data_IF_143716913583
#
_entry.id   IF_143716913583
#
_cell.length_a   1.000
_cell.length_b   1.000
_cell.length_c   1.000
_cell.angle_alpha   90.00
_cell.angle_beta   90.00
_cell.angle_gamma   90.00
#
_symmetry.space_group_name_H-M   'P 1'
#
loop_
_entity.id
_entity.type
_entity.pdbx_description
1 polymer ?
#
# COMPACT_ATOMS: atom_id res chain seq x y z
N UNK A 1 -22.35 43.08 -8.53
CA UNK A 1 -21.25 41.94 -8.95
C UNK A 1 -22.14 40.83 -8.33
N UNK A 2 -22.42 40.08 -9.09
CA UNK A 2 -22.87 38.09 -8.74
C UNK A 2 -21.65 37.54 -8.00
N UNK A 3 -21.66 37.61 -7.07
CA UNK A 3 -20.14 36.44 -6.39
C UNK A 3 -20.56 35.26 -7.30
N UNK A 4 -19.87 34.78 -8.18
CA UNK A 4 -19.55 33.36 -8.42
C UNK A 4 -19.87 32.71 -7.39
N UNK A 5 -20.83 31.88 -6.65
CA UNK A 5 -20.21 31.04 -5.62
C UNK A 5 -19.38 29.88 -6.01
N UNK A 6 -18.21 30.11 -4.88
CA UNK A 6 -17.06 29.07 -5.48
C UNK A 6 -17.69 27.67 -5.39
N UNK A 7 -17.58 27.40 -6.55
CA UNK A 7 -18.24 25.92 -6.56
C UNK A 7 -17.17 24.69 -6.28
N UNK A 8 -16.07 25.19 -6.26
CA UNK A 8 -14.88 23.94 -6.21
C UNK A 8 -15.50 23.22 -4.40
N UNK A 9 -15.37 22.29 -4.96
CA UNK A 9 -15.20 21.05 -3.58
C UNK A 9 -13.91 21.31 -2.42
N UNK A 10 -13.80 21.26 -1.52
CA UNK A 10 -12.82 21.44 -0.57
C UNK A 10 -12.64 19.99 -0.37
N UNK A 11 -11.15 19.02 -0.70
CA UNK A 11 -10.39 18.12 -0.25
C UNK A 11 -9.28 18.47 -0.04
N UNK A 12 -9.22 17.40 1.20
CA UNK A 12 -8.10 17.44 1.30
C UNK A 12 -6.97 16.13 1.21
N UNK A 13 -5.82 16.19 0.88
CA UNK A 13 -4.95 15.47 0.56
C UNK A 13 -3.85 15.12 1.74
N UNK A 14 -3.68 14.10 2.47
CA UNK A 14 -3.42 13.65 3.68
C UNK A 14 -1.98 12.86 3.42
N UNK A 15 -0.55 12.98 3.90
CA UNK A 15 -0.06 12.32 3.39
C UNK A 15 1.35 12.71 4.26
N UNK A 16 3.08 11.62 3.90
CA UNK A 16 3.72 11.69 4.63
C UNK A 16 4.26 10.60 5.54
N UNK A 17 3.89 10.87 6.87
CA UNK A 17 3.70 9.77 8.42
C UNK A 17 5.34 9.25 8.96
N UNK A 18 5.08 8.71 9.61
CA UNK A 18 5.96 7.82 10.27
C UNK A 18 6.51 6.33 9.76
N UNK A 19 6.70 6.27 8.27
CA UNK A 19 6.78 5.49 7.81
C UNK A 19 8.10 5.11 7.00
N UNK A 20 8.23 3.92 6.96
CA UNK A 20 9.33 4.03 6.13
C UNK A 20 9.07 4.38 4.77
N UNK A 21 8.16 4.10 4.34
CA UNK A 21 7.84 4.66 2.69
C UNK A 21 7.07 6.19 2.65
N UNK A 22 7.53 6.57 3.51
CA UNK A 22 7.14 8.42 3.43
C UNK A 22 7.50 9.30 2.70
N UNK A 23 8.61 8.83 1.62
CA UNK A 23 9.08 9.39 0.29
C UNK A 23 7.99 9.37 -0.40
N UNK A 24 7.42 7.74 -0.77
CA UNK A 24 7.04 7.33 -1.74
C UNK A 24 5.34 7.88 -1.53
N UNK A 25 4.73 8.32 -0.39
CA UNK A 25 3.56 9.31 0.12
C UNK A 25 3.73 10.30 -0.24
N UNK A 26 4.75 11.17 -0.51
CA UNK A 26 4.96 12.45 -1.05
C UNK A 26 4.49 12.66 -2.39
N UNK A 27 5.39 11.40 -2.87
CA UNK A 27 5.29 11.53 -4.32
C UNK A 27 3.69 10.77 -4.61
N UNK A 28 3.07 10.27 -4.06
CA UNK A 28 1.85 9.73 -4.51
C UNK A 28 0.74 10.81 -4.31
N UNK A 29 0.99 12.11 -3.46
CA UNK A 29 0.04 13.20 -3.26
C UNK A 29 0.52 13.99 -3.79
N UNK A 30 1.60 14.46 -4.78
CA UNK A 30 1.84 15.37 -6.16
C UNK A 30 1.26 15.03 -7.16
N UNK A 31 1.34 13.85 -7.14
CA UNK A 31 0.54 13.10 -8.23
C UNK A 31 -0.73 13.74 -8.05
N UNK A 32 -1.33 13.06 -7.22
CA UNK A 32 -2.96 13.20 -6.68
C UNK A 32 -2.84 15.14 -7.01
N UNK A 33 -2.10 16.08 -6.75
CA UNK A 33 -2.88 17.23 -6.41
C UNK A 33 -2.60 18.05 -7.82
N UNK A 34 -1.81 17.13 -8.71
CA UNK A 34 -1.13 17.37 -10.54
C UNK A 34 -2.57 16.75 -11.29
N UNK A 35 -3.16 15.78 -10.68
CA UNK A 35 -3.99 15.07 -11.33
C UNK A 35 -5.70 15.92 -11.06
N UNK A 36 -6.09 16.09 -10.08
CA UNK A 36 -7.47 16.60 -10.04
C UNK A 36 -7.73 17.80 -10.12
N UNK A 37 -8.77 17.95 -11.16
CA UNK A 37 -8.97 19.73 -11.91
C UNK A 37 -8.95 20.85 -10.61
N UNK A 38 -8.26 21.50 -10.92
CA UNK A 38 -8.78 22.19 -10.08
C UNK A 38 -9.44 23.42 -9.90
N UNK A 39 -10.43 23.53 -11.23
CA UNK A 39 -11.28 24.36 -11.48
C UNK A 39 -12.69 23.27 -10.60
N UNK A 40 -12.95 21.97 -10.07
CA UNK A 40 -13.92 21.74 -9.60
C UNK A 40 -13.48 21.12 -8.36
N UNK A 41 -12.24 21.13 -7.63
CA UNK A 41 -11.19 21.02 -6.42
C UNK A 41 -10.45 21.86 -5.79
N UNK A 42 -11.06 22.67 -4.66
CA UNK A 42 -10.30 23.13 -4.00
C UNK A 42 -9.53 22.07 -3.17
N UNK A 43 -7.82 22.21 -3.41
CA UNK A 43 -7.11 20.68 -2.75
C UNK A 43 -6.34 21.62 -1.60
N UNK A 44 -6.81 20.79 -0.65
CA UNK A 44 -5.90 21.39 0.90
C UNK A 44 -5.14 20.40 1.24
N UNK A 45 -3.42 20.43 0.79
CA UNK A 45 -2.77 19.78 1.57
C UNK A 45 -2.19 19.64 2.63
N UNK A 46 -2.17 18.70 3.20
CA UNK A 46 -1.91 18.40 4.90
C UNK A 46 -0.85 17.03 4.99
N UNK A 47 0.30 17.20 5.57
CA UNK A 47 1.72 17.07 5.58
C UNK A 47 1.53 16.45 6.89
N UNK A 48 1.82 15.02 6.97
CA UNK A 48 2.10 14.18 8.30
C UNK A 48 3.47 14.02 8.49
N UNK A 49 4.36 15.00 9.36
CA UNK A 49 5.67 14.78 9.38
C UNK A 49 5.98 13.86 10.45
N UNK A 50 7.71 13.51 10.64
CA UNK A 50 7.90 12.01 11.64
C UNK A 50 7.69 12.14 12.71
N UNK A 51 7.18 13.74 13.38
CA UNK A 51 7.22 13.26 15.01
C UNK A 51 5.52 13.36 14.87
N UNK A 52 4.34 12.81 13.61
CA UNK A 52 3.27 12.71 13.62
C UNK A 52 2.44 14.06 13.91
N UNK A 53 3.02 15.40 13.76
CA UNK A 53 2.17 16.53 13.48
C UNK A 53 1.69 16.80 11.84
N UNK A 54 0.78 17.85 11.92
CA UNK A 54 0.23 18.12 10.89
C UNK A 54 0.46 19.63 10.04
N UNK A 55 1.39 19.58 9.17
CA UNK A 55 1.27 20.73 8.94
C UNK A 55 0.55 21.07 7.22
N UNK A 56 -0.08 22.36 6.91
CA UNK A 56 -0.58 22.79 5.63
C UNK A 56 -0.31 23.53 5.25
N UNK A 57 -0.42 23.93 3.66
CA UNK A 57 -0.22 25.12 3.14
C UNK A 57 0.45 25.10 2.04
N UNK A 58 0.39 25.84 1.03
CA UNK A 58 0.37 25.96 -0.41
C UNK A 58 2.04 25.65 -1.02
N UNK A 59 3.26 25.74 0.04
CA UNK A 59 4.18 25.43 -0.07
C UNK A 59 4.43 23.59 -0.53
N UNK A 60 3.48 23.07 0.01
CA UNK A 60 2.85 21.52 0.20
C UNK A 60 3.34 20.82 -0.91
N UNK A 61 2.72 21.75 -1.87
CA UNK A 61 2.38 21.35 -3.38
C UNK A 61 3.81 20.97 -4.30
N UNK A 62 5.31 21.30 -3.45
CA UNK A 62 6.57 21.67 -4.33
C UNK A 62 7.45 20.63 -3.60
N UNK A 63 7.81 19.79 -4.64
CA UNK A 63 8.78 18.64 -4.21
C UNK A 63 9.86 19.45 -3.54
N UNK A 64 10.38 20.46 -3.56
CA UNK A 64 11.40 21.47 -3.22
C UNK A 64 11.38 21.71 -1.50
N UNK A 65 10.04 21.44 -1.03
CA UNK A 65 9.75 22.05 0.53
C UNK A 65 9.40 21.00 1.29
N UNK A 66 10.04 19.77 1.24
CA UNK A 66 10.26 18.76 2.44
C UNK A 66 11.43 18.42 2.64
N UNK A 67 12.58 19.72 2.06
CA UNK A 67 13.66 19.25 3.01
C UNK A 67 14.04 20.08 3.35
N UNK A 68 14.98 20.94 4.43
CA UNK A 68 15.11 19.81 5.53
C UNK A 68 13.86 19.50 6.35
N UNK A 69 12.89 20.56 6.13
CA UNK A 69 11.52 20.74 6.77
C UNK A 69 10.22 21.24 5.76
N UNK A 70 9.45 20.59 6.16
CA UNK A 70 8.39 21.28 5.24
C UNK A 70 7.81 22.50 5.90
N UNK A 71 7.22 23.81 4.80
CA UNK A 71 7.03 25.00 5.71
C UNK A 71 5.64 25.23 5.28
N UNK A 72 5.25 25.42 6.67
CA UNK A 72 3.66 25.60 6.46
C UNK A 72 2.97 25.48 7.84
N UNK A 73 1.63 25.98 7.88
CA UNK A 73 0.66 26.16 9.54
C UNK A 73 0.86 25.07 10.23
N UNK A 74 1.33 24.71 11.24
CA UNK A 74 0.75 23.27 12.07
C UNK A 74 -0.33 23.49 12.64
N UNK A 75 -0.69 22.56 12.72
CA UNK A 75 -2.40 21.97 12.90
C UNK A 75 -2.62 20.56 13.18
N UNK A 76 -4.02 20.31 13.98
CA UNK A 76 -4.43 18.74 14.41
C UNK A 76 -6.00 19.15 14.11
N UNK A 77 -6.39 17.80 13.58
CA UNK A 77 -7.66 17.61 13.73
C UNK A 77 -9.10 18.12 14.57
N UNK A 78 -9.88 18.46 14.46
CA UNK A 78 -10.64 19.23 15.71
C UNK A 78 -12.32 19.47 15.29
N UNK A 79 -13.04 19.19 16.38
CA UNK A 79 -14.19 19.46 15.66
C UNK A 79 -14.31 21.34 16.16
N UNK A 80 -14.60 22.01 15.40
CA UNK A 80 -15.19 23.04 15.34
C UNK A 80 -17.01 23.65 15.58
N UNK A 81 -17.07 24.87 15.83
CA UNK A 81 -18.38 25.02 15.08
C UNK A 81 -19.28 25.27 14.17
N UNK A 82 -17.99 25.09 13.71
CA UNK A 82 -18.55 24.73 12.06
C UNK A 82 -18.46 23.32 11.10
N UNK A 83 -18.50 22.24 12.56
CA UNK A 83 -18.06 21.12 11.98
C UNK A 83 -16.67 21.08 12.15
N UNK A 84 -16.37 19.22 11.53
CA UNK A 84 -14.65 18.81 11.83
C UNK A 84 -13.71 19.54 10.70
N UNK A 85 -12.58 19.72 11.38
CA UNK A 85 -10.90 20.71 10.40
C UNK A 85 -9.98 20.33 11.03
N UNK A 86 -9.07 21.09 10.29
CA UNK A 86 -7.85 20.94 10.44
C UNK A 86 -7.29 22.50 11.28
N UNK A 87 -7.46 22.47 12.06
CA UNK A 87 -7.58 24.05 13.38
C UNK A 87 -5.50 24.35 13.25
N UNK A 88 -5.07 25.10 12.79
CA UNK A 88 -4.11 25.34 12.85
C UNK A 88 -3.43 26.50 13.64
N UNK A 89 -2.26 26.47 14.59
CA UNK A 89 -1.62 27.63 15.47
C UNK A 89 -1.82 28.95 15.49
N UNK A 90 -2.12 29.14 13.99
CA UNK A 90 -2.71 30.42 14.12
C UNK A 90 -4.13 30.86 14.03
N UNK A 91 -4.97 30.21 14.30
CA UNK A 91 -6.61 29.92 14.88
C UNK A 91 -7.02 29.83 13.46
N UNK A 92 -5.95 29.76 12.08
CA UNK A 92 -7.03 29.47 11.25
C UNK A 92 -7.58 27.99 11.39
N UNK A 93 -8.83 27.71 10.57
CA UNK A 93 -9.17 26.65 10.02
C UNK A 93 -9.37 25.81 8.86
N UNK A 94 -9.40 24.70 8.17
CA UNK A 94 -9.50 24.51 7.27
C UNK A 94 -10.26 23.42 7.43
N UNK A 95 -11.70 23.83 6.44
CA UNK A 95 -12.51 22.79 5.83
C UNK A 95 -12.80 21.50 4.62
N UNK A 96 -13.53 20.76 4.89
CA UNK A 96 -13.17 20.47 3.46
C UNK A 96 -14.49 18.75 3.65
N UNK A 97 -14.64 18.52 2.59
CA UNK A 97 -15.93 17.72 2.00
C UNK A 97 -15.19 16.05 2.18
N UNK A 98 -14.17 15.58 2.13
CA UNK A 98 -13.41 14.37 2.68
C UNK A 98 -11.97 14.66 2.23
N UNK A 99 -11.11 13.68 2.71
CA UNK A 99 -9.56 13.19 2.92
C UNK A 99 -9.85 12.13 1.54
N UNK A 100 -8.59 12.48 0.61
CA UNK A 100 -7.73 11.32 -0.15
C UNK A 100 -6.63 10.67 0.85
N UNK A 101 -6.64 9.57 1.28
CA UNK A 101 -5.75 9.26 1.73
C UNK A 101 -4.57 8.91 0.86
N UNK A 102 -3.40 9.39 0.65
CA UNK A 102 -1.93 9.56 0.08
C UNK A 102 -1.03 8.55 1.21
N UNK A 103 -1.68 7.90 1.82
CA UNK A 103 -0.08 7.43 2.99
C UNK A 103 0.25 6.27 2.78
N UNK A 104 1.53 5.84 2.63
CA UNK A 104 2.00 4.19 2.23
C UNK A 104 2.97 3.94 3.39
N UNK A 105 2.51 2.27 3.91
CA UNK A 105 2.58 1.85 5.40
C UNK A 105 2.34 2.52 6.62
N UNK A 106 3.18 2.29 7.59
CA UNK A 106 2.34 2.03 8.98
C UNK A 106 1.62 3.64 9.17
N UNK A 107 1.15 3.47 10.00
CA UNK A 107 0.20 4.77 10.22
C UNK A 107 -0.99 5.00 9.64
N UNK A 108 -0.19 4.68 8.56
CA UNK A 108 -1.43 5.36 6.99
C UNK A 108 -2.03 4.73 6.36
N UNK A 109 -1.58 3.24 6.31
CA UNK A 109 -2.92 1.62 6.03
C UNK A 109 -2.84 0.64 7.36
N UNK A 110 -2.32 1.16 8.37
CA UNK A 110 -2.86 0.20 9.39
C UNK A 110 -4.43 0.75 10.63
N UNK A 111 -5.07 1.29 9.43
CA UNK A 111 -6.15 1.91 10.25
C UNK A 111 -6.44 2.90 11.39
N UNK A 112 -4.97 3.07 11.75
CA UNK A 112 -4.56 4.41 12.75
C UNK A 112 -5.52 5.36 12.66
N UNK A 113 -4.52 6.27 11.63
CA UNK A 113 -5.02 7.38 11.14
C UNK A 113 -6.81 7.56 10.52
N UNK A 114 -7.11 6.02 9.75
CA UNK A 114 -8.45 6.05 9.81
C UNK A 114 -9.89 6.49 11.02
N UNK A 115 -8.68 5.68 12.30
CA UNK A 115 -9.66 5.29 13.10
C UNK A 115 -9.81 6.79 13.96
N UNK A 116 -8.51 7.86 13.79
CA UNK A 116 -8.57 8.99 13.60
C UNK A 116 -9.76 9.80 12.93
N UNK A 117 -9.68 10.02 11.61
CA UNK A 117 -10.97 10.48 10.88
C UNK A 117 -12.39 10.13 11.17
N UNK A 118 -12.35 8.94 11.40
CA UNK A 118 -13.45 8.16 11.74
C UNK A 118 -13.97 8.86 13.14
N UNK A 119 -13.65 8.81 14.22
CA UNK A 119 -14.01 9.64 15.34
C UNK A 119 -14.37 10.85 15.33
N UNK A 120 -13.66 11.69 14.47
CA UNK A 120 -14.04 12.98 13.52
C UNK A 120 -15.47 12.68 12.52
N UNK A 121 -15.96 11.89 12.32
CA UNK A 121 -16.84 11.80 11.22
C UNK A 121 -16.69 12.58 9.90
N UNK A 122 -15.11 12.43 9.61
CA UNK A 122 -14.74 13.37 8.21
C UNK A 122 -14.72 12.05 7.48
N UNK A 123 -14.87 12.23 6.36
CA UNK A 123 -15.31 11.42 5.04
C UNK A 123 -13.70 10.98 4.26
N UNK A 124 -12.92 9.82 3.87
CA UNK A 124 -11.72 9.53 3.48
C UNK A 124 -12.24 8.54 2.74
N UNK A 125 -10.80 8.13 1.23
CA UNK A 125 -10.95 7.30 0.86
C UNK A 125 -10.36 5.81 1.30
N UNK A 126 -10.13 4.70 0.48
CA UNK A 126 -10.06 3.38 1.03
C UNK A 126 -10.80 2.69 2.24
N UNK A 127 -9.76 1.60 2.35
CA UNK A 127 -10.74 0.98 3.56
C UNK A 127 -10.95 1.80 5.25
N UNK A 128 -11.90 1.06 5.47
CA UNK A 128 -12.02 1.54 7.14
C UNK A 128 -11.19 1.13 7.83
N UNK A 129 -10.70 1.75 9.29
CA UNK A 129 -9.85 1.66 10.08
C UNK A 129 -10.09 -0.46 10.26
N UNK A 130 -10.94 -0.70 10.36
CA UNK A 130 -10.96 -2.27 10.47
C UNK A 130 -10.33 -3.12 9.44
N UNK A 131 -10.67 -2.60 8.46
CA UNK A 131 -9.90 -3.22 7.53
C UNK A 131 -8.86 -2.75 6.72
N UNK A 132 -8.44 -1.78 7.04
CA UNK A 132 -6.68 -1.05 6.78
C UNK A 132 -5.68 -2.07 7.72
N UNK A 133 -6.53 -2.10 9.35
CA UNK A 133 -5.55 -3.10 10.18
C UNK A 133 -5.35 -4.37 9.85
N UNK A 134 -6.92 -4.61 9.77
CA UNK A 134 -6.87 -6.58 8.99
C UNK A 134 -5.58 -6.81 7.58
N UNK A 135 -5.85 -5.52 6.65
CA UNK A 135 -4.84 -5.50 5.46
C UNK A 135 -3.43 -5.68 5.70
N UNK A 136 -3.08 -4.37 6.74
CA UNK A 136 -1.54 -4.47 7.53
C UNK A 136 -1.07 -5.73 7.52
N UNK A 137 -1.72 -6.25 8.22
CA UNK A 137 -1.42 -7.83 9.08
C UNK A 137 -1.37 -9.14 8.08
N UNK A 138 -0.67 -9.47 7.17
CA UNK A 138 -0.42 -10.41 6.42
C UNK A 138 -1.35 -11.54 7.37
N UNK A 139 -1.08 -12.06 8.77
CA UNK A 139 -1.69 -13.23 9.72
C UNK A 139 -3.09 -13.33 9.76
N UNK A 140 -3.09 -12.05 10.03
CA UNK A 140 -4.75 -11.85 10.64
C UNK A 140 -5.44 -11.64 8.81
N UNK A 141 -5.07 -11.24 8.07
CA UNK A 141 -6.02 -11.44 6.54
C UNK A 141 -5.75 -12.89 6.30
N UNK A 142 -4.51 -13.37 6.28
CA UNK A 142 -4.63 -15.22 5.83
C UNK A 142 -5.75 -16.00 6.99
N UNK A 143 -5.92 -15.38 8.20
CA UNK A 143 -7.21 -15.81 9.26
C UNK A 143 -8.19 -15.69 8.85
N UNK A 144 -8.64 -14.11 8.34
CA UNK A 144 -9.51 -13.25 7.95
C UNK A 144 -10.19 -14.54 7.22
N UNK A 145 -9.38 -14.66 6.03
CA UNK A 145 -10.14 -15.35 4.71
C UNK A 145 -9.72 -16.40 4.52
N UNK A 146 -9.56 -17.23 5.59
CA UNK A 146 -9.79 -18.86 5.70
C UNK A 146 -11.04 -19.31 5.42
N UNK A 147 -11.65 -18.92 6.14
CA UNK A 147 -13.09 -19.19 5.81
C UNK A 147 -13.84 -19.15 4.27
N UNK A 148 -13.25 -18.52 3.28
CA UNK A 148 -13.65 -18.14 2.43
C UNK A 148 -13.52 -19.40 1.21
N UNK A 149 -12.27 -19.84 1.37
CA UNK A 149 -11.88 -21.34 0.68
C UNK A 149 -10.41 -20.91 -0.29
N UNK A 150 -10.63 -18.71 -0.33
CA UNK A 150 -9.42 -18.45 -1.46
C UNK A 150 -7.77 -19.41 -0.97
N UNK A 151 -7.73 -19.71 -1.24
CA UNK A 151 -5.59 -20.96 -1.27
C UNK A 151 -5.13 -19.95 -1.53
N UNK A 152 -4.74 -20.31 0.20
CA UNK A 152 -3.01 -19.20 0.47
C UNK A 152 -1.97 -20.26 0.75
N UNK A 153 -0.66 -19.94 1.20
CA UNK A 153 0.26 -20.77 1.67
C UNK A 153 0.26 -21.07 2.80
N UNK A 154 0.56 -22.55 3.09
CA UNK A 154 0.18 -22.71 4.77
C UNK A 154 1.24 -22.22 5.67
N UNK A 155 0.73 -21.57 6.45
CA UNK A 155 2.34 -20.90 7.54
C UNK A 155 1.81 -20.82 8.96
N UNK A 156 2.83 -20.23 9.56
CA UNK A 156 3.14 -20.28 10.88
C UNK A 156 3.64 -18.98 11.33
N UNK A 157 3.45 -18.70 12.70
CA UNK A 157 3.81 -17.32 13.16
C UNK A 157 4.80 -17.05 14.75
N UNK A 158 5.47 -16.71 14.15
CA UNK A 158 6.64 -16.73 15.04
C UNK A 158 6.53 -15.34 15.98
N UNK A 159 6.38 -15.53 16.96
CA UNK A 159 5.90 -14.11 17.48
C UNK A 159 7.00 -14.23 18.52
N UNK A 160 7.61 -12.75 19.51
CA UNK A 160 8.30 -12.30 20.52
C UNK A 160 8.13 -12.72 21.92
N UNK A 161 8.76 -13.35 22.33
CA UNK A 161 8.51 -13.58 23.81
C UNK A 161 7.66 -12.39 24.61
N UNK A 162 6.94 -12.73 25.50
CA UNK A 162 6.41 -11.50 26.96
C UNK A 162 7.69 -10.90 27.21
N UNK A 163 8.54 -11.75 27.68
CA UNK A 163 9.84 -11.55 28.29
C UNK A 163 10.79 -10.81 27.35
N UNK A 164 10.68 -10.63 26.18
CA UNK A 164 11.36 -10.21 25.27
C UNK A 164 12.05 -11.58 24.83
N UNK A 165 13.47 -11.09 23.81
CA UNK A 165 14.04 -11.82 23.49
C UNK A 165 13.84 -12.48 22.00
N UNK A 166 13.61 -13.65 21.74
CA UNK A 166 13.66 -14.52 20.43
C UNK A 166 13.38 -16.25 21.24
N UNK A 167 11.89 -16.50 20.62
CA UNK A 167 11.87 -18.36 21.07
C UNK A 167 12.97 -18.97 20.98
N UNK A 168 12.76 -19.98 21.88
CA UNK A 168 13.86 -20.80 22.16
C UNK A 168 13.92 -22.24 20.91
N UNK A 169 15.25 -22.75 20.56
CA UNK A 169 14.86 -23.96 19.45
C UNK A 169 13.58 -24.77 19.46
N UNK A 170 13.08 -25.35 20.93
CA UNK A 170 12.35 -26.44 20.81
C UNK A 170 10.75 -25.44 20.38
N UNK A 171 10.44 -24.30 20.76
CA UNK A 171 9.52 -23.51 20.70
C UNK A 171 9.46 -22.92 19.05
N UNK A 172 10.11 -22.92 18.40
CA UNK A 172 10.75 -22.43 16.58
C UNK A 172 10.26 -24.22 16.27
N UNK A 173 11.00 -25.48 16.70
CA UNK A 173 10.17 -26.56 15.84
C UNK A 173 9.06 -26.71 15.97
N UNK A 174 8.31 -26.29 17.47
CA UNK A 174 6.47 -26.98 17.58
C UNK A 174 5.98 -26.15 17.18
N UNK A 175 5.92 -24.87 16.74
CA UNK A 175 5.82 -23.31 15.85
C UNK A 175 5.87 -23.86 14.44
N UNK A 176 6.58 -23.89 14.10
CA UNK A 176 7.30 -23.97 12.53
C UNK A 176 6.31 -25.74 12.07
N UNK A 177 6.33 -26.33 12.88
CA UNK A 177 5.48 -28.34 12.75
C UNK A 177 5.84 -28.75 11.54
N UNK A 178 5.39 -28.78 10.72
CA UNK A 178 5.61 -29.62 9.57
C UNK A 178 5.69 -28.83 8.11
N UNK A 179 5.99 -27.22 8.09
CA UNK A 179 6.09 -26.67 7.15
C UNK A 179 7.56 -27.33 6.64
N UNK A 180 7.46 -27.63 5.21
CA UNK A 180 8.90 -27.53 4.82
C UNK A 180 9.50 -26.51 3.98
N UNK A 181 10.96 -26.68 4.47
CA UNK A 181 11.85 -25.73 3.45
C UNK A 181 12.23 -26.01 2.30
N UNK A 182 12.53 -24.77 1.71
CA UNK A 182 13.12 -23.82 2.37
C UNK A 182 11.74 -22.63 2.46
N UNK A 183 11.95 -22.05 4.06
CA UNK A 183 10.82 -20.78 4.15
C UNK A 183 11.04 -19.18 4.12
N UNK A 184 10.31 -18.92 3.74
CA UNK A 184 10.44 -17.48 3.55
C UNK A 184 9.58 -16.71 4.97
N UNK A 185 10.72 -16.07 5.74
CA UNK A 185 9.99 -15.55 7.40
C UNK A 185 10.24 -13.72 6.35
N UNK A 186 9.07 -13.63 7.24
CA UNK A 186 8.68 -11.87 6.49
C UNK A 186 7.67 -11.43 7.95
N UNK A 187 8.40 -10.22 7.92
CA UNK A 187 7.31 -9.42 9.15
C UNK A 187 5.75 -8.96 9.01
N UNK A 188 4.84 -9.41 9.93
CA UNK A 188 3.37 -9.46 9.27
C UNK A 188 2.67 -8.48 9.27
N UNK A 189 3.65 -7.03 9.30
CA UNK A 189 3.36 -5.67 9.43
C UNK A 189 3.56 -4.93 8.21
N UNK A 190 4.70 -5.54 7.79
CA UNK A 190 5.36 -4.38 7.06
C UNK A 190 5.01 -4.55 5.73
N UNK A 191 5.27 -3.37 4.95
CA UNK A 191 5.48 -3.68 3.10
C UNK A 191 7.17 -3.70 2.49
N UNK A 192 7.26 -3.28 1.03
CA UNK A 192 8.42 -3.18 0.60
C UNK A 192 9.38 -3.94 0.58
N UNK A 193 8.74 -5.29 1.11
CA UNK A 193 10.08 -6.72 1.04
C UNK A 193 10.95 -5.86 2.52
N UNK A 194 10.17 -5.07 3.40
CA UNK A 194 11.80 -5.21 4.55
C UNK A 194 11.44 -6.29 5.37
N UNK A 195 12.88 -6.62 5.64
CA UNK A 195 12.91 -7.35 6.36
C UNK A 195 12.59 -9.36 5.85
N UNK A 196 12.09 -9.08 4.83
CA UNK A 196 12.12 -10.69 4.11
C UNK A 196 13.58 -11.65 4.45
N UNK A 197 13.41 -13.09 4.60
CA UNK A 197 14.54 -13.66 4.12
C UNK A 197 13.69 -14.85 4.09
N UNK A 198 14.88 -15.89 3.03
CA UNK A 198 15.06 -16.81 2.86
C UNK A 198 15.76 -17.82 3.31
N UNK A 199 15.49 -18.96 4.48
CA UNK A 199 16.07 -19.62 5.17
C UNK A 199 15.55 -21.43 4.57
N UNK A 200 16.85 -21.49 4.72
CA UNK A 200 16.95 -23.27 4.31
C UNK A 200 16.87 -24.49 5.71
N UNK A 201 16.79 -24.10 6.58
CA UNK A 201 16.97 -24.84 7.92
C UNK A 201 16.81 -24.04 8.92
N UNK A 202 16.39 -24.66 10.75
CA UNK A 202 15.97 -23.96 11.32
C UNK A 202 17.29 -22.82 12.34
N UNK A 203 18.45 -23.57 11.80
CA UNK A 203 19.78 -22.61 12.45
C UNK A 203 19.09 -21.82 11.77
N UNK A 204 19.23 -21.44 10.39
CA UNK A 204 19.03 -20.21 9.90
C UNK A 204 17.84 -19.04 10.28
N UNK A 205 17.05 -20.07 10.40
CA UNK A 205 15.49 -19.08 11.35
C UNK A 205 15.87 -18.57 12.32
N UNK A 206 17.19 -19.03 13.17
CA UNK A 206 17.58 -18.70 14.72
C UNK A 206 18.61 -17.60 14.31
N UNK A 207 19.27 -17.89 13.32
CA UNK A 207 20.04 -16.66 13.23
C UNK A 207 19.22 -15.39 12.55
N UNK A 208 18.35 -15.18 11.59
CA UNK A 208 17.64 -14.16 10.93
C UNK A 208 16.41 -13.76 11.78
N UNK A 209 15.95 -14.43 12.90
CA UNK A 209 14.99 -14.19 13.39
C UNK A 209 14.95 -12.76 14.44
N UNK A 210 16.00 -12.45 14.98
CA UNK A 210 16.14 -11.53 16.06
C UNK A 210 16.36 -10.30 15.38
N UNK A 211 16.57 -10.62 14.19
CA UNK A 211 16.72 -8.90 12.99
C UNK A 211 15.38 -8.83 12.56
N UNK A 212 14.75 -9.58 12.19
CA UNK A 212 13.17 -9.15 12.01
C UNK A 212 12.22 -9.10 12.95
N UNK A 213 12.61 -9.68 14.11
CA UNK A 213 11.93 -9.39 15.40
C UNK A 213 11.82 -7.84 15.82
N UNK A 214 13.33 -7.10 15.81
CA UNK A 214 13.60 -6.20 16.43
C UNK A 214 12.98 -5.03 15.26
N UNK A 215 12.00 -5.71 14.27
CA UNK A 215 11.32 -4.60 13.99
C UNK A 215 9.70 -4.47 13.29
N UNK A 216 9.51 -6.00 14.04
CA UNK A 216 7.85 -6.36 13.96
C UNK A 216 7.83 -7.72 15.30
N UNK A 217 7.18 -7.63 15.85
CA UNK A 217 7.08 -8.07 17.19
C UNK A 217 6.25 -9.59 16.31
N UNK A 218 6.05 -9.97 15.04
CA UNK A 218 5.30 -11.21 15.02
C UNK A 218 5.93 -11.52 13.27
N UNK A 219 6.46 -12.69 13.25
CA UNK A 219 6.47 -12.89 11.70
C UNK A 219 6.09 -14.30 11.32
N UNK A 220 6.07 -14.14 10.15
CA UNK A 220 5.54 -15.08 9.11
C UNK A 220 6.22 -16.12 8.46
N UNK A 221 6.24 -17.04 8.69
CA UNK A 221 7.05 -18.29 8.50
C UNK A 221 6.26 -19.05 6.61
N UNK A 222 6.04 -19.36 5.99
CA UNK A 222 5.27 -19.79 4.76
C UNK A 222 6.50 -20.65 4.03
N UNK A 223 6.22 -21.66 3.57
CA UNK A 223 7.17 -22.36 2.43
C UNK A 223 7.56 -21.25 1.42
N UNK A 224 8.58 -21.80 0.78
CA UNK A 224 9.26 -20.68 -0.73
C UNK A 224 8.36 -21.48 -2.17
N UNK A 225 7.83 -20.30 -2.61
CA UNK A 225 6.66 -21.14 -3.79
C UNK A 225 8.00 -21.07 -4.97
N UNK A 226 8.26 -22.54 -5.08
CA UNK A 226 9.31 -22.75 -6.54
C UNK A 226 8.39 -22.25 -7.94
N UNK A 227 9.57 -21.90 -8.68
CA UNK A 227 9.40 -21.21 -10.27
C UNK A 227 8.17 -20.24 -10.17
N UNK A 228 8.59 -19.59 -9.45
CA UNK A 228 7.50 -17.94 -8.56
C UNK A 228 7.30 -17.18 -9.56
N UNK A 229 5.94 -17.66 -9.85
CA UNK A 229 5.85 -15.87 -10.93
C UNK A 229 4.84 -15.26 -9.91
N UNK A 230 4.66 -13.46 -9.92
CA UNK A 230 4.42 -12.89 -9.23
C UNK A 230 3.16 -12.08 -10.30
N UNK A 231 1.36 -12.16 -9.90
CA UNK A 231 0.65 -11.13 -10.24
C UNK A 231 0.10 -10.46 -9.53
N UNK A 232 -0.35 -9.03 -9.53
CA UNK A 232 -1.01 -8.16 -8.95
C UNK A 232 -2.21 -7.55 -9.93
N UNK A 233 -3.31 -7.40 -8.99
CA UNK A 233 -4.57 -6.83 -9.79
C UNK A 233 -5.26 -5.83 -8.66
N UNK A 234 -5.76 -4.79 -9.24
CA UNK A 234 -6.11 -3.78 -8.11
C UNK A 234 -7.79 -4.32 -8.68
N UNK A 235 -8.69 -4.03 -7.62
CA UNK A 235 -10.30 -4.30 -7.50
C UNK A 235 -10.82 -2.85 -6.63
N UNK A 236 -12.08 -2.14 -7.72
CA UNK A 236 -12.51 -1.19 -6.70
C UNK A 236 -14.22 -0.97 -7.17
N UNK A 237 -15.00 -0.63 -6.31
CA UNK A 237 -16.78 -1.11 -6.65
C UNK A 237 -16.55 0.32 -7.43
N UNK A 238 -18.32 -0.30 -8.35
CA UNK A 238 -18.91 0.91 -8.97
C UNK A 238 -20.04 0.18 -8.58
N UNK A 239 -21.29 1.27 -9.40
CA UNK A 239 -22.62 1.57 -9.30
C UNK A 239 -23.27 -0.20 -9.95
N UNK A 240 -22.57 -0.93 -10.78
CA UNK A 240 -22.93 -2.11 -11.11
C UNK A 240 -22.22 -3.19 -10.60
N UNK A 241 -21.44 -2.85 -9.39
CA UNK A 241 -20.48 -3.78 -8.71
C UNK A 241 -18.96 -3.75 -9.00
N UNK A 242 -18.28 -4.75 -8.15
CA UNK A 242 -16.60 -4.44 -8.00
C UNK A 242 -16.40 -4.80 -9.56
N UNK A 243 -15.46 -4.39 -9.94
CA UNK A 243 -14.61 -4.07 -11.31
C UNK A 243 -13.17 -4.49 -11.12
N UNK A 244 -12.57 -5.56 -12.01
CA UNK A 244 -11.08 -5.37 -11.34
C UNK A 244 -10.14 -4.28 -12.80
N UNK A 245 -9.25 -4.15 -12.10
CA UNK A 245 -7.93 -3.58 -13.06
C UNK A 245 -7.61 -4.74 -14.15
N UNK A 246 -6.33 -3.67 -14.36
CA UNK A 246 -5.41 -5.03 -15.61
C UNK A 246 -4.47 -5.57 -14.59
N UNK A 247 -4.33 -6.81 -15.19
CA UNK A 247 -3.45 -7.58 -14.39
C UNK A 247 -1.43 -7.22 -14.47
N UNK A 248 -1.02 -7.03 -13.55
CA UNK A 248 0.74 -6.57 -13.57
C UNK A 248 1.38 -8.39 -13.34
N UNK A 249 2.66 -8.25 -13.99
CA UNK A 249 3.29 -9.21 -13.91
C UNK A 249 4.78 -8.68 -13.16
N UNK A 250 5.08 -8.00 -12.09
CA UNK A 250 6.33 -7.29 -11.90
C UNK A 250 7.65 -8.31 -12.16
N UNK A 251 8.72 -7.71 -12.69
CA UNK A 251 9.91 -8.51 -12.91
C UNK A 251 10.65 -8.32 -11.89
N UNK A 252 11.01 -9.94 -12.24
CA UNK A 252 12.13 -10.18 -10.44
C UNK A 252 13.27 -9.50 -10.91
N UNK A 253 13.74 -9.67 -9.58
CA UNK A 253 15.36 -8.78 -9.40
C UNK A 253 16.50 -9.71 -10.17
N UNK A 254 16.78 -10.40 -10.67
CA UNK A 254 17.07 -11.25 -11.79
C UNK A 254 17.00 -10.00 -13.52
N UNK A 255 15.70 -10.29 -13.41
CA UNK A 255 15.26 -9.32 -14.77
C UNK A 255 15.93 -8.05 -14.85
N UNK A 256 16.21 -7.34 -13.58
CA UNK A 256 16.38 -5.87 -12.79
C UNK A 256 17.60 -5.93 -12.62
N UNK A 257 18.39 -6.75 -12.71
CA UNK A 257 20.15 -6.61 -12.49
C UNK A 257 20.34 -6.58 -13.74
N UNK A 258 20.08 -7.43 -14.85
CA UNK A 258 19.97 -7.19 -16.48
C UNK A 258 20.22 -6.24 -16.55
N UNK A 259 18.83 -5.75 -16.84
CA UNK A 259 19.05 -4.18 -16.94
C UNK A 259 19.79 -3.10 -16.39
N UNK A 260 19.88 -3.37 -14.77
CA UNK A 260 21.04 -2.60 -14.58
C UNK A 260 22.30 -2.33 -14.94
N UNK A 261 22.62 -3.61 -15.39
CA UNK A 261 23.85 -4.12 -16.18
C UNK A 261 24.19 -3.34 -17.19
N UNK A 262 22.78 -3.41 -18.35
CA UNK A 262 23.00 -2.97 -19.75
C UNK A 262 22.66 -1.37 -19.74
N UNK A 263 22.04 -0.63 -18.46
CA UNK A 263 21.89 0.87 -19.07
C UNK A 263 22.40 1.39 -17.57
N UNK A 264 23.15 1.33 -16.83
CA UNK A 264 24.18 1.99 -15.69
C UNK A 264 25.48 1.85 -16.68
N UNK A 265 26.12 0.83 -17.21
CA UNK A 265 26.99 0.62 -17.82
C UNK A 265 27.28 2.11 -19.09
N UNK A 266 26.29 2.08 -19.56
CA UNK A 266 26.51 2.87 -20.78
C UNK A 266 26.06 4.55 -20.52
N UNK A 267 26.10 5.21 -19.03
CA UNK A 267 25.63 6.45 -19.20
C UNK A 267 26.02 7.12 -17.77
N UNK A 268 27.34 7.38 -17.37
CA UNK A 268 27.61 8.10 -16.22
C UNK A 268 26.51 9.40 -15.71
N UNK A 269 26.14 9.45 -14.66
CA UNK A 269 26.33 10.83 -13.75
C UNK A 269 24.89 10.83 -13.93
N UNK A 270 23.86 10.57 -12.65
CA UNK A 270 23.01 11.54 -11.87
C UNK A 270 22.24 11.04 -11.08
N UNK A 271 22.30 11.22 -9.54
CA UNK A 271 21.10 10.54 -8.60
C UNK A 271 19.84 12.06 -8.70
N UNK A 272 19.01 11.39 -9.13
CA UNK A 272 17.62 12.57 -9.12
C UNK A 272 16.88 11.29 -9.14
N UNK A 273 16.12 11.47 -7.91
CA UNK A 273 14.29 11.11 -8.33
C UNK A 273 13.59 11.36 -9.20
N UNK A 274 13.55 11.10 -10.03
CA UNK A 274 12.80 11.26 -11.39
C UNK A 274 11.34 10.45 -11.36
N UNK A 275 10.03 10.72 -11.18
CA UNK A 275 9.25 10.16 -11.66
C UNK A 275 9.38 8.95 -12.77
N UNK A 276 9.49 7.58 -12.71
CA UNK A 276 9.41 6.74 -13.98
C UNK A 276 8.80 7.37 -15.54
N UNK A 277 9.13 7.66 -16.39
CA UNK A 277 8.29 7.89 -17.33
C UNK A 277 7.78 6.11 -18.00
N UNK A 278 6.73 6.40 -19.50
CA UNK A 278 5.71 5.32 -19.17
C UNK A 278 7.34 4.04 -19.84
N UNK A 279 8.49 4.46 -20.46
CA UNK A 279 9.51 3.85 -20.56
C UNK A 279 9.89 3.09 -19.74
N UNK A 280 9.85 3.29 -18.35
CA UNK A 280 10.63 2.77 -18.04
C UNK A 280 9.55 1.79 -16.40
N UNK A 281 8.44 2.16 -16.29
CA UNK A 281 7.31 1.08 -16.20
C UNK A 281 7.10 -0.07 -16.86
N UNK A 282 7.80 -0.81 -18.62
CA UNK A 282 7.55 -1.74 -18.87
C UNK A 282 9.17 -2.40 -19.12
N UNK A 283 9.66 -1.68 -18.55
CA UNK A 283 11.09 -2.08 -17.42
C UNK A 283 10.95 -2.99 -16.48
N UNK A 284 10.33 -2.59 -15.87
CA UNK A 284 9.93 -3.14 -14.37
C UNK A 284 8.61 -4.21 -13.96
N UNK A 285 7.95 -4.16 -14.80
CA UNK A 285 6.72 -5.13 -15.00
C UNK A 285 6.09 -5.25 -16.10
N UNK A 286 5.49 -6.08 -16.84
CA UNK A 286 4.41 -6.31 -17.86
C UNK A 286 3.39 -6.17 -17.30
N UNK A 287 2.57 -5.52 -17.82
CA UNK A 287 1.15 -4.91 -18.06
C UNK A 287 0.26 -6.17 -19.07
N UNK A 288 -0.93 -6.95 -18.10
CA UNK A 288 -1.72 -7.66 -19.53
C UNK A 288 -1.00 -8.23 -19.76
N UNK A 289 -0.61 -9.18 -18.85
CA UNK A 289 0.52 -10.33 -19.58
C UNK A 289 -0.02 -12.02 -19.89
N UNK A 290 0.21 -12.43 -21.07
CA UNK A 290 -0.26 -13.28 -21.98
C UNK A 290 -0.51 -14.29 -20.68
N UNK A 291 -1.94 -14.86 -20.22
CA UNK A 291 -2.19 -15.42 -19.31
C UNK A 291 -2.61 -16.83 -19.86
N UNK A 292 -3.23 -17.95 -19.08
CA UNK A 292 -4.00 -18.72 -19.54
C UNK A 292 -5.23 -18.11 -19.38
N UNK A 293 -6.34 -18.49 -20.17
CA UNK A 293 -7.53 -17.81 -19.78
C UNK A 293 -8.26 -18.49 -18.48
N UNK A 294 -8.04 -19.54 -17.80
CA UNK A 294 -8.20 -20.09 -16.71
C UNK A 294 -7.49 -19.25 -15.01
N UNK A 295 -6.51 -19.43 -15.38
CA UNK A 295 -5.50 -18.71 -14.41
C UNK A 295 -5.76 -16.98 -14.60
N UNK A 296 -6.11 -16.36 -15.25
CA UNK A 296 -6.91 -15.16 -15.76
C UNK A 296 -8.13 -14.94 -14.82
N UNK A 297 -9.09 -15.76 -15.27
CA UNK A 297 -10.26 -15.95 -14.30
C UNK A 297 -10.12 -16.13 -12.29
N UNK A 298 -9.25 -17.01 -12.46
CA UNK A 298 -9.10 -17.44 -11.17
C UNK A 298 -8.49 -16.26 -10.49
N UNK A 299 -7.13 -15.43 -10.61
CA UNK A 299 -6.78 -14.10 -10.20
C UNK A 299 -8.22 -13.20 -10.00
N UNK A 300 -8.67 -12.59 -10.94
CA UNK A 300 -10.07 -12.38 -11.30
C UNK A 300 -11.02 -12.00 -10.10
N UNK A 301 -11.13 -13.41 -10.12
CA UNK A 301 -12.35 -14.21 -8.86
C UNK A 301 -11.94 -14.11 -7.53
N UNK A 302 -10.57 -14.44 -7.00
CA UNK A 302 -10.24 -14.77 -5.87
C UNK A 302 -9.83 -12.98 -5.35
N UNK A 303 -9.80 -12.14 -6.30
CA UNK A 303 -9.32 -10.48 -6.04
C UNK A 303 -10.59 -9.80 -5.82
N UNK A 304 -11.74 -10.12 -6.15
CA UNK A 304 -13.11 -9.84 -6.62
C UNK A 304 -13.66 -10.01 -5.15
N UNK A 305 -13.68 -11.59 -4.42
CA UNK A 305 -13.78 -11.99 -3.70
C UNK A 305 -13.57 -11.22 -2.09
N UNK A 306 -12.09 -11.62 -2.59
CA UNK A 306 -11.15 -11.01 -1.27
C UNK A 306 -11.47 -9.24 -0.90
N UNK A 307 -12.12 -8.56 -2.12
CA UNK A 307 -12.49 -7.00 -1.93
C UNK A 307 -13.66 -7.10 -1.67
N UNK A 308 -14.59 -8.10 -1.57
CA UNK A 308 -16.00 -8.43 -0.96
C UNK A 308 -15.52 -8.62 0.15
N UNK A 309 -15.10 -9.03 1.17
CA UNK A 309 -14.43 -9.37 2.49
C UNK A 309 -13.98 -8.30 2.93
N UNK A 310 -13.07 -8.12 2.30
CA UNK A 310 -12.36 -6.51 2.92
C UNK A 310 -12.84 -5.55 2.97
N UNK A 311 -14.57 -4.91 2.92
CA UNK A 311 -15.27 -3.78 3.65
C UNK A 311 -15.05 -3.16 2.05
N UNK A 312 -15.02 -3.72 0.99
CA UNK A 312 -15.75 -3.09 -0.43
C UNK A 312 -15.83 -1.18 -0.71
N UNK A 313 -13.94 -0.92 -0.44
CA UNK A 313 -13.98 0.77 -0.62
C UNK A 313 -12.43 0.89 -0.72
N UNK A 314 -12.29 1.80 -1.74
CA UNK A 314 -10.90 2.45 -2.29
C UNK A 314 -10.81 1.56 -3.43
N UNK A 315 -9.66 1.54 -3.32
CA UNK A 315 -8.71 0.97 -4.79
C UNK A 315 -7.88 -0.21 -4.83
N UNK A 316 -8.08 -1.00 -3.81
CA UNK A 316 -6.70 -2.36 -3.16
C UNK A 316 -6.42 -2.69 -4.32
N UNK A 317 -5.10 -3.30 -3.78
CA UNK A 317 -4.10 -3.79 -4.87
C UNK A 317 -4.21 -5.20 -4.20
N UNK A 318 -4.18 -6.42 -5.00
CA UNK A 318 -3.97 -8.06 -4.56
C UNK A 318 -3.12 -8.71 -5.02
N UNK A 319 -2.33 -9.01 -4.40
CA UNK A 319 -0.87 -9.88 -5.15
C UNK A 319 -0.78 -11.05 -4.49
N UNK A 320 -0.59 -11.96 -5.98
CA UNK A 320 -0.83 -13.31 -5.72
C UNK A 320 1.02 -13.98 -6.11
N UNK A 321 1.14 -14.93 -5.71
CA UNK A 321 2.16 -15.97 -5.88
C UNK A 321 1.33 -17.13 -6.62
N UNK A 322 2.32 -17.55 -7.75
CA UNK A 322 1.87 -18.71 -9.00
C UNK A 322 3.06 -19.43 -9.19
N UNK A 323 2.75 -20.48 -8.98
CA UNK A 323 3.90 -21.67 -9.51
C UNK A 323 3.93 -22.35 -10.62
N UNK A 324 4.89 -21.93 -11.27
CA UNK A 324 4.57 -22.05 -13.01
C UNK A 324 4.68 -23.33 -13.30
N UNK A 325 5.50 -24.43 -12.84
CA UNK A 325 4.89 -25.79 -12.89
C UNK A 325 4.10 -26.46 -11.93
N UNK A 326 3.81 -26.23 -10.85
CA UNK A 326 2.74 -27.23 -10.08
C UNK A 326 1.41 -26.47 -10.89
N UNK A 327 0.94 -25.40 -11.31
CA UNK A 327 0.05 -24.67 -11.72
C UNK A 327 -1.06 -23.98 -10.46
N UNK A 328 -0.08 -24.12 -9.52
CA UNK A 328 -0.88 -23.56 -8.31
C UNK A 328 -0.62 -22.04 -8.12
N UNK A 329 -1.65 -21.41 -7.57
CA UNK A 329 -2.00 -20.09 -7.84
C UNK A 329 -2.74 -19.49 -5.86
N UNK A 330 -2.04 -19.21 -5.44
CA UNK A 330 -1.95 -18.46 -3.91
C UNK A 330 -2.33 -17.04 -3.46
N UNK A 331 -3.43 -16.97 -3.31
CA UNK A 331 -3.29 -15.22 -2.49
C UNK A 331 -2.15 -14.96 -1.46
N UNK A 332 -1.63 -13.80 -1.66
CA UNK A 332 -0.43 -13.29 -0.48
C UNK A 332 -0.99 -12.24 0.21
N UNK A 333 -1.31 -11.35 -0.06
CA UNK A 333 -1.28 -10.18 0.20
C UNK A 333 -2.13 -9.05 -0.32
N UNK A 334 -2.93 -8.49 0.64
CA UNK A 334 -3.87 -6.90 0.00
C UNK A 334 -2.68 -5.60 0.45
N UNK A 335 -2.63 -4.71 -0.18
CA UNK A 335 -2.37 -3.52 -0.74
C UNK A 335 -3.26 -2.25 -0.19
N UNK A 336 -3.79 -1.84 0.89
CA UNK A 336 -5.14 -0.75 0.65
C UNK A 336 -4.51 0.07 -0.21
N UNK A 337 -3.90 0.92 -0.06
CA UNK A 337 -3.36 2.20 -0.48
C UNK A 337 -2.39 1.95 -1.36
N UNK A 338 -2.17 0.97 -2.70
CA UNK A 338 -1.15 1.01 -3.59
C UNK A 338 -0.59 1.95 -3.97
N UNK A 339 0.76 2.49 -4.30
CA UNK A 339 1.86 3.36 -4.70
C UNK A 339 0.88 3.65 -6.09
N UNK A 340 0.87 5.18 -5.68
CA UNK A 340 -0.17 6.14 -6.85
C UNK A 340 -1.66 5.65 -7.23
N UNK A 341 -2.00 4.95 -6.46
CA UNK A 341 -3.03 4.27 -6.15
C UNK A 341 -3.33 3.16 -7.46
N UNK A 342 -1.76 2.40 -7.84
CA UNK A 342 -2.21 1.75 -8.92
C UNK A 342 -2.49 2.20 -10.21
N UNK A 343 -2.60 3.29 -10.79
CA UNK A 343 -3.41 4.29 -11.69
C UNK A 343 -3.15 3.40 -13.15
N UNK A 344 -1.70 3.12 -12.81
CA UNK A 344 -1.28 2.61 -14.15
C UNK A 344 -2.34 1.08 -14.76
N UNK A 345 -2.52 0.46 -13.61
CA UNK A 345 -3.52 -0.76 -14.10
C UNK A 345 -4.75 -0.18 -14.56
N UNK A 346 -5.73 0.54 -13.86
CA UNK A 346 -6.71 1.14 -14.35
C UNK A 346 -6.60 1.81 -15.31
N UNK A 347 -5.32 2.42 -16.31
CA UNK A 347 -5.44 2.89 -17.10
C UNK A 347 -5.31 2.07 -18.52
N UNK A 348 -4.48 0.77 -18.09
CA UNK A 348 -4.51 -0.51 -18.67
C UNK A 348 -5.94 -1.21 -19.02
N UNK A 349 -6.95 -1.58 -17.97
CA UNK A 349 -7.63 -1.72 -17.72
C UNK A 349 -8.49 -2.27 -18.93
N UNK A 350 -9.35 -2.87 -19.34
CA UNK A 350 -10.52 -3.52 -20.70
C UNK A 350 -11.48 -2.32 -20.49
N UNK A 351 -11.90 -1.45 -19.29
CA UNK A 351 -12.56 -0.30 -19.23
C UNK A 351 -11.30 1.15 -19.03
N UNK A 352 -10.33 1.46 -19.95
CA UNK A 352 -9.29 2.44 -18.91
C UNK A 352 -9.85 3.48 -18.10
N UNK A 353 -9.61 3.57 -17.18
CA UNK A 353 -9.75 4.65 -16.40
C UNK A 353 -8.65 5.47 -16.04
N UNK A 354 -8.99 7.03 -16.15
CA UNK A 354 -7.28 7.75 -16.20
C UNK A 354 -7.58 8.14 -14.76
N UNK A 355 -6.04 8.29 -14.21
CA UNK A 355 -6.07 8.91 -13.19
C UNK A 355 -6.63 9.92 -12.34
N UNK A 356 -7.08 11.20 -13.41
CA UNK A 356 -7.98 12.20 -12.55
C UNK A 356 -9.60 11.61 -12.25
N UNK A 357 -9.66 10.77 -13.27
CA UNK A 357 -10.99 10.07 -13.35
C UNK A 357 -11.02 8.97 -11.90
N UNK A 358 -10.42 8.10 -11.67
CA UNK A 358 -10.00 7.44 -10.53
C UNK A 358 -10.07 7.70 -9.32
N UNK A 359 -9.33 9.66 -8.94
CA UNK A 359 -9.84 10.35 -7.28
C UNK A 359 -10.94 10.17 -7.15
N UNK A 360 -11.87 10.56 -8.07
CA UNK A 360 -13.03 11.07 -7.54
C UNK A 360 -13.80 9.61 -7.31
N UNK A 361 -13.31 8.44 -8.09
CA UNK A 361 -14.26 7.05 -7.63
C UNK A 361 -13.59 5.88 -6.85
N UNK A 362 -12.81 7.09 -5.87
CA UNK A 362 -12.19 6.13 -4.92
C UNK A 362 -13.65 6.79 -3.54
#
# INVERSE_FOLDING_TARGET
>A
MIVQANTQRPIAVLFGGQSPEHDVSIVTALQVMDALDPRAFRLIPIYCDFDGGYVTGPALRRRDNFRPKPTGKRGYFAWTDDGPGLVCDDKSTYHFDAVIMAYHGLYGEDGREQAHLERLGIPYTGFTSLYSALAMRKDMTKEFLASTGIRMLPHAVLERPVGGGVPSRQQLQQTLGELAFPLILKPCSLGSSIGVALVQNLAEVEAVLPSILAKDNRVLAEPQVQNLIEYNIAVRMTANGPITSAIEQPKTDADLLDFKEKYLSAGGGKKGLSPPSEGMLSLTRDINPALPPDLEAQIRSIATLAFERLGQRGAPRFDFLYDSEAGDLYFNEVNPIPGSFGHFLWEAASQPLLFPDLLPAL
#
